data_IF_351722015227
#
_entry.id   IF_351722015227
#
_cell.length_a   1.000
_cell.length_b   1.000
_cell.length_c   1.000
_cell.angle_alpha   90.00
_cell.angle_beta   90.00
_cell.angle_gamma   90.00
#
_symmetry.space_group_name_H-M   'P 1'
#
loop_
_entity.id
_entity.type
_entity.pdbx_description
1 polymer ?
#
# COMPACT_ATOMS: atom_id res chain seq x y z
N UNK A 1 19.86 -22.35 -11.05
CA UNK A 1 18.85 -22.93 -11.39
C UNK A 1 18.63 -23.50 -9.65
N UNK A 2 19.91 -24.50 -8.87
CA UNK A 2 19.43 -25.48 -8.08
C UNK A 2 19.00 -24.32 -6.66
N UNK A 3 19.43 -23.40 -6.51
CA UNK A 3 19.08 -22.70 -5.62
C UNK A 3 17.93 -22.32 -5.27
N UNK A 4 17.18 -21.66 -6.40
CA UNK A 4 16.22 -21.49 -6.22
C UNK A 4 14.96 -22.83 -6.08
N UNK A 5 15.09 -23.57 -6.55
CA UNK A 5 14.48 -24.86 -5.46
C UNK A 5 14.37 -25.50 -4.69
N UNK A 6 15.75 -24.93 -3.54
CA UNK A 6 15.57 -24.91 -1.92
C UNK A 6 14.96 -24.24 -1.88
N UNK A 7 15.12 -22.89 -2.16
CA UNK A 7 14.30 -22.22 -1.55
C UNK A 7 12.29 -21.95 -1.56
N UNK A 8 11.82 -22.43 -2.81
CA UNK A 8 10.87 -22.82 -3.03
C UNK A 8 10.31 -24.01 -2.19
N UNK A 9 11.22 -25.53 -2.18
CA UNK A 9 10.63 -26.22 -1.34
C UNK A 9 10.61 -25.73 0.28
N UNK A 10 11.27 -25.29 0.88
CA UNK A 10 11.18 -24.40 2.55
C UNK A 10 10.36 -23.87 2.22
N UNK A 11 9.17 -22.85 1.74
CA UNK A 11 8.34 -22.24 1.72
C UNK A 11 6.68 -22.96 2.10
N UNK A 12 6.58 -24.37 1.24
CA UNK A 12 5.83 -25.67 1.29
C UNK A 12 5.88 -26.13 2.40
N UNK A 13 6.93 -26.26 3.55
CA UNK A 13 6.84 -26.72 4.53
C UNK A 13 5.80 -25.95 5.77
N UNK A 14 5.12 -26.69 6.28
CA UNK A 14 4.24 -26.11 7.47
C UNK A 14 4.75 -26.87 8.87
N UNK A 15 5.15 -25.63 9.14
CA UNK A 15 5.54 -25.66 10.49
C UNK A 15 4.70 -26.03 11.86
N UNK A 16 4.87 -26.98 13.15
CA UNK A 16 4.05 -27.20 13.87
C UNK A 16 5.14 -26.65 15.19
N UNK A 17 3.94 -26.25 16.31
CA UNK A 17 4.86 -26.20 17.57
C UNK A 17 3.80 -26.93 18.63
N UNK A 18 4.32 -28.13 19.22
CA UNK A 18 3.49 -28.64 19.92
C UNK A 18 3.68 -28.23 21.26
N UNK A 19 2.98 -27.74 22.33
CA UNK A 19 2.72 -27.70 23.81
C UNK A 19 2.05 -27.93 24.91
N UNK A 20 2.41 -28.85 25.69
CA UNK A 20 2.22 -29.58 26.93
C UNK A 20 2.86 -29.93 27.51
N UNK A 21 3.12 -29.81 29.41
CA UNK A 21 3.71 -29.89 29.99
C UNK A 21 4.71 -31.59 29.95
N UNK A 22 3.57 -32.75 29.71
CA UNK A 22 3.79 -33.43 29.56
C UNK A 22 4.86 -34.09 28.29
N UNK A 23 6.14 -34.17 28.57
CA UNK A 23 7.19 -34.51 27.24
C UNK A 23 6.91 -35.89 26.58
N UNK A 24 5.98 -36.77 27.45
CA UNK A 24 5.67 -37.99 26.18
C UNK A 24 4.84 -37.60 25.50
N UNK A 25 3.92 -36.32 25.54
CA UNK A 25 2.41 -36.34 24.54
C UNK A 25 3.30 -35.21 23.36
N UNK A 26 4.30 -34.58 24.13
CA UNK A 26 4.88 -33.82 23.09
C UNK A 26 6.05 -34.79 22.16
N UNK A 27 6.28 -35.63 22.62
CA UNK A 27 7.79 -36.34 21.83
C UNK A 27 6.36 -36.80 20.86
N UNK A 28 5.37 -37.68 21.57
CA UNK A 28 4.22 -38.65 20.39
C UNK A 28 4.04 -37.70 19.45
N UNK A 29 3.45 -36.30 19.78
CA UNK A 29 2.42 -35.80 18.85
C UNK A 29 3.85 -35.42 17.85
N UNK A 30 4.85 -35.00 17.97
CA UNK A 30 6.22 -34.45 17.33
C UNK A 30 6.51 -36.28 16.49
N UNK A 31 6.51 -37.53 16.38
CA UNK A 31 7.03 -38.69 16.26
C UNK A 31 6.06 -38.78 14.92
N UNK A 32 4.86 -38.38 15.60
CA UNK A 32 3.32 -38.95 14.71
C UNK A 32 3.49 -37.84 13.30
N UNK A 33 3.42 -36.43 13.69
CA UNK A 33 3.25 -35.70 12.45
C UNK A 33 4.68 -35.66 11.97
N UNK A 34 5.94 -35.78 12.30
CA UNK A 34 6.96 -35.44 11.52
C UNK A 34 6.73 -36.99 10.62
N UNK A 35 6.33 -38.02 10.81
CA UNK A 35 6.19 -39.52 9.27
C UNK A 35 5.11 -38.42 8.67
N UNK A 36 4.04 -37.69 8.84
CA UNK A 36 3.14 -37.39 7.83
C UNK A 36 3.71 -36.39 7.34
N UNK A 37 5.44 -35.86 7.33
CA UNK A 37 5.80 -34.09 6.56
C UNK A 37 6.04 -33.24 7.09
N UNK A 38 5.56 -32.52 8.52
CA UNK A 38 5.28 -31.66 9.03
C UNK A 38 6.79 -31.71 9.48
N UNK A 39 7.51 -30.32 9.92
CA UNK A 39 8.14 -29.93 10.75
C UNK A 39 7.67 -29.54 12.25
N UNK A 40 8.06 -30.24 13.16
CA UNK A 40 7.44 -30.36 14.51
C UNK A 40 8.47 -30.19 15.50
N UNK A 41 8.44 -28.72 16.17
CA UNK A 41 9.19 -28.06 17.49
C UNK A 41 8.11 -28.73 19.04
N UNK A 42 9.29 -29.34 19.71
CA UNK A 42 8.20 -28.83 20.87
C UNK A 42 8.43 -28.06 21.80
N UNK A 43 7.59 -27.44 23.43
CA UNK A 43 8.14 -27.03 23.86
C UNK A 43 7.06 -27.36 25.32
N UNK A 44 7.79 -27.92 26.89
CA UNK A 44 7.07 -28.17 27.52
C UNK A 44 7.45 -27.34 28.61
N UNK A 45 7.39 -25.74 28.49
CA UNK A 45 7.16 -24.28 29.55
C UNK A 45 5.88 -23.78 28.71
N UNK A 46 4.75 -23.54 28.90
CA UNK A 46 3.87 -22.70 28.24
C UNK A 46 4.48 -21.36 28.35
N UNK A 47 5.37 -20.68 29.37
CA UNK A 47 5.69 -19.40 29.13
C UNK A 47 6.87 -19.51 28.05
N UNK A 48 7.49 -20.12 27.92
CA UNK A 48 8.82 -20.36 26.80
C UNK A 48 8.37 -20.25 25.69
N UNK A 49 6.83 -21.42 25.17
CA UNK A 49 6.41 -21.42 24.15
C UNK A 49 5.98 -19.93 24.06
N UNK A 50 5.94 -19.01 24.04
CA UNK A 50 5.37 -17.66 23.61
C UNK A 50 6.22 -17.40 23.30
N UNK A 51 7.23 -17.17 23.88
CA UNK A 51 8.82 -16.73 23.66
C UNK A 51 9.12 -17.01 22.33
N UNK A 52 9.32 -18.54 21.60
CA UNK A 52 9.77 -19.38 21.20
C UNK A 52 8.45 -18.79 19.37
N UNK A 53 7.21 -18.79 19.87
CA UNK A 53 6.14 -18.16 18.96
C UNK A 53 6.53 -16.50 18.25
N UNK A 54 6.99 -15.52 19.54
CA UNK A 54 7.67 -14.21 18.88
C UNK A 54 9.09 -14.07 18.12
N UNK A 55 9.72 -15.61 18.43
CA UNK A 55 10.99 -15.34 17.29
C UNK A 55 11.38 -16.33 16.63
N UNK A 56 9.98 -17.08 16.54
CA UNK A 56 10.21 -18.41 15.56
C UNK A 56 8.75 -17.92 14.64
N UNK A 57 8.57 -18.73 13.20
CA UNK A 57 7.83 -18.65 12.12
C UNK A 57 7.36 -20.13 12.70
N UNK A 58 6.04 -20.27 12.90
CA UNK A 58 5.03 -21.45 13.23
C UNK A 58 3.84 -20.96 12.49
N UNK A 59 2.97 -22.05 12.08
CA UNK A 59 2.22 -21.75 11.32
C UNK A 59 0.96 -22.99 11.70
N UNK A 60 1.23 -24.01 12.67
CA UNK A 60 0.01 -24.23 13.36
C UNK A 60 0.99 -24.41 15.12
N UNK A 61 -0.07 -24.22 15.88
CA UNK A 61 0.31 -24.35 17.44
C UNK A 61 -0.72 -25.61 18.15
N UNK A 62 -0.61 -26.86 18.49
CA UNK A 62 -0.76 -27.48 19.49
C UNK A 62 -0.53 -27.63 20.73
N UNK A 63 -1.91 -26.88 20.94
CA UNK A 63 -1.52 -26.09 22.79
C UNK A 63 -2.33 -26.91 23.70
N UNK A 64 -1.86 -28.11 24.94
CA UNK A 64 -2.35 -28.02 26.03
C UNK A 64 -3.15 -27.38 26.63
N UNK A 65 -4.59 -27.58 27.23
CA UNK A 65 -5.22 -26.38 27.79
C UNK A 65 -5.02 -26.65 29.35
N UNK A 66 -4.42 -27.78 29.55
CA UNK A 66 -4.50 -27.51 31.63
C UNK A 66 -2.65 -27.97 31.64
N UNK A 67 -1.98 -26.54 31.71
CA UNK A 67 -0.68 -26.46 31.75
C UNK A 67 -0.20 -25.33 33.12
N UNK A 68 0.91 -25.65 33.47
CA UNK A 68 1.55 -25.19 34.71
C UNK A 68 2.44 -24.25 34.30
N UNK A 69 2.92 -22.96 34.56
CA UNK A 69 2.05 -22.34 35.53
C UNK A 69 1.10 -21.55 34.78
N UNK A 70 0.76 -21.13 33.92
CA UNK A 70 -0.10 -20.96 33.00
C UNK A 70 -1.13 -21.75 31.83
N UNK A 71 -2.57 -21.24 31.88
CA UNK A 71 -3.39 -22.44 31.46
C UNK A 71 -3.35 -21.96 29.64
N UNK A 72 -3.45 -22.68 28.60
CA UNK A 72 -3.34 -22.52 27.52
C UNK A 72 -4.31 -21.38 26.77
N UNK A 73 -5.32 -21.22 27.34
CA UNK A 73 -6.41 -19.76 27.04
C UNK A 73 -5.32 -18.06 27.57
N UNK A 74 -4.52 -18.42 28.72
CA UNK A 74 -3.66 -17.25 28.74
C UNK A 74 -2.56 -17.74 27.47
N UNK A 75 -1.80 -18.18 27.36
CA UNK A 75 -1.31 -18.68 26.40
C UNK A 75 -1.19 -17.56 24.89
N UNK A 76 -3.06 -18.49 24.39
CA UNK A 76 -3.60 -17.86 23.30
C UNK A 76 -3.50 -16.34 23.54
N UNK A 77 -4.17 -15.86 24.42
CA UNK A 77 -4.36 -14.86 25.05
C UNK A 77 -2.83 -13.40 24.58
N UNK A 78 -1.84 -13.52 25.24
CA UNK A 78 -0.61 -13.33 25.02
C UNK A 78 0.05 -13.31 23.61
N UNK A 79 -0.32 -14.47 22.87
CA UNK A 79 0.47 -14.61 21.53
C UNK A 79 -0.82 -13.67 20.59
N UNK A 80 -1.95 -13.66 20.45
CA UNK A 80 -2.89 -12.91 19.68
C UNK A 80 -2.45 -11.38 20.03
N UNK A 81 -1.79 -10.77 20.91
CA UNK A 81 -1.16 -9.23 20.91
C UNK A 81 -0.41 -9.17 19.45
N UNK A 82 0.24 -10.36 19.52
CA UNK A 82 1.16 -9.97 18.53
C UNK A 82 1.40 -11.08 17.26
N UNK A 83 0.71 -11.97 17.29
CA UNK A 83 0.75 -12.68 16.02
C UNK A 83 -1.15 -13.35 16.15
N UNK A 84 -1.55 -12.73 14.92
CA UNK A 84 -2.79 -13.54 15.02
C UNK A 84 -2.68 -13.87 13.26
N UNK A 85 -2.29 -14.65 13.15
CA UNK A 85 -1.97 -15.41 11.86
C UNK A 85 -1.73 -16.81 12.19
N UNK A 86 -1.11 -17.04 13.35
CA UNK A 86 -0.63 -18.26 13.92
C UNK A 86 -2.20 -19.21 14.23
N UNK A 87 -2.52 -20.37 13.89
CA UNK A 87 -3.47 -21.34 13.68
C UNK A 87 -2.93 -21.94 15.25
N UNK A 88 -3.95 -21.83 16.36
CA UNK A 88 -4.21 -22.76 17.44
C UNK A 88 -4.96 -23.46 17.62
N UNK A 89 -4.50 -24.95 17.70
CA UNK A 89 -5.81 -26.41 18.17
C UNK A 89 -5.14 -25.97 19.69
N UNK A 90 -6.48 -26.37 20.65
CA UNK A 90 -6.39 -26.91 21.85
C UNK A 90 -6.78 -28.06 22.44
N UNK A 91 -5.53 -28.64 22.91
CA UNK A 91 -5.57 -29.94 23.23
C UNK A 91 -6.28 -29.88 24.75
N UNK A 92 -7.55 -31.38 24.81
CA UNK A 92 -7.63 -31.54 26.11
C UNK A 92 -8.06 -32.88 26.52
N UNK A 93 -7.58 -32.71 28.06
CA UNK A 93 -7.73 -34.38 28.51
C UNK A 93 -9.10 -34.98 28.93
N UNK A 94 -9.80 -34.21 28.78
CA UNK A 94 -11.56 -34.45 29.10
C UNK A 94 -12.76 -33.91 28.78
N UNK A 95 -13.97 -34.22 28.58
CA UNK A 95 -14.78 -33.97 27.98
C UNK A 95 -15.46 -32.54 28.47
N UNK A 96 -15.29 -33.12 29.96
CA UNK A 96 -15.86 -31.92 30.92
C UNK A 96 -15.49 -30.34 31.15
N UNK A 97 -14.12 -30.62 30.57
CA UNK A 97 -13.10 -29.41 30.77
C UNK A 97 -12.79 -28.79 29.13
N UNK A 98 -13.74 -29.17 28.17
CA UNK A 98 -13.58 -28.58 27.11
C UNK A 98 -13.98 -27.22 27.42
N UNK A 99 -13.37 -26.45 26.78
CA UNK A 99 -13.69 -24.80 26.86
C UNK A 99 -14.79 -24.22 26.15
N UNK A 100 -15.72 -23.65 26.70
CA UNK A 100 -17.58 -23.36 25.83
C UNK A 100 -16.67 -22.85 24.81
N UNK A 101 -18.20 -23.50 23.80
CA UNK A 101 -18.07 -22.92 22.60
C UNK A 101 -17.46 -20.82 22.70
N UNK A 102 -18.20 -20.20 23.50
CA UNK A 102 -17.38 -19.17 23.95
C UNK A 102 -16.33 -18.69 23.75
N UNK A 103 -15.70 -19.37 24.62
CA UNK A 103 -14.19 -19.00 25.15
C UNK A 103 -13.08 -19.42 23.20
N UNK A 104 -13.93 -20.39 22.92
CA UNK A 104 -13.49 -20.76 21.53
C UNK A 104 -13.31 -19.46 19.95
N UNK A 105 -14.83 -19.40 20.27
CA UNK A 105 -14.78 -17.82 19.00
C UNK A 105 -13.76 -16.55 20.38
N UNK A 106 -13.98 -16.53 21.32
CA UNK A 106 -12.93 -15.34 22.19
C UNK A 106 -11.83 -15.12 21.98
N UNK A 107 -10.92 -16.48 21.55
CA UNK A 107 -9.88 -16.66 21.85
C UNK A 107 -9.25 -16.35 20.38
N UNK A 108 -10.24 -16.76 19.07
CA UNK A 108 -9.80 -17.21 17.71
C UNK A 108 -8.83 -18.35 17.71
N UNK A 109 -8.98 -19.15 17.82
CA UNK A 109 -8.68 -20.76 17.71
C UNK A 109 -9.82 -21.32 16.38
N UNK A 110 -8.72 -22.01 15.76
CA UNK A 110 -9.40 -23.05 14.68
C UNK A 110 -9.96 -24.29 15.29
N UNK A 111 -9.76 -24.69 16.89
CA UNK A 111 -10.56 -25.54 16.88
C UNK A 111 -10.00 -26.31 18.25
N UNK A 112 -10.41 -27.39 19.26
CA UNK A 112 -10.09 -28.26 20.04
C UNK A 112 -10.53 -29.37 19.31
N UNK A 113 -9.29 -30.34 20.21
CA UNK A 113 -8.92 -31.94 20.11
C UNK A 113 -8.84 -32.54 21.44
N UNK A 114 -9.70 -33.34 22.01
CA UNK A 114 -10.08 -34.26 23.31
C UNK A 114 -9.09 -35.10 23.05
N UNK A 115 -7.90 -35.17 24.00
CA UNK A 115 -6.74 -36.10 23.99
C UNK A 115 -7.53 -37.57 24.22
N UNK A 116 -7.64 -38.78 23.08
CA UNK A 116 -7.76 -39.82 23.62
C UNK A 116 -6.88 -40.56 22.39
N UNK A 117 -7.08 -42.11 21.88
CA UNK A 117 -6.07 -42.83 21.39
C UNK A 117 -6.27 -42.68 20.20
N UNK A 118 -7.08 -41.51 19.80
CA UNK A 118 -7.30 -42.07 18.14
C UNK A 118 -6.96 -40.40 17.21
N UNK A 119 -5.49 -40.55 17.11
CA UNK A 119 -4.77 -39.23 16.22
C UNK A 119 -5.79 -38.75 14.91
N UNK A 120 -6.49 -40.37 14.29
CA UNK A 120 -6.85 -39.65 13.25
C UNK A 120 -7.59 -38.15 12.98
N UNK A 121 -8.71 -37.74 14.33
CA UNK A 121 -9.21 -36.75 14.19
C UNK A 121 -8.52 -35.86 14.19
N UNK A 122 -7.15 -35.33 15.51
CA UNK A 122 -6.25 -34.74 15.25
C UNK A 122 -5.22 -34.57 13.91
N UNK A 123 -5.28 -35.25 13.05
CA UNK A 123 -4.63 -34.97 11.82
C UNK A 123 -5.51 -34.52 10.81
N UNK A 124 -6.71 -34.95 10.86
CA UNK A 124 -8.04 -34.07 10.19
C UNK A 124 -7.55 -32.72 10.59
N UNK A 125 -8.07 -32.67 11.77
CA UNK A 125 -8.09 -31.17 11.63
C UNK A 125 -6.71 -30.48 11.58
N UNK A 126 -5.58 -30.71 11.70
CA UNK A 126 -4.47 -30.23 11.29
C UNK A 126 -4.23 -30.08 9.87
N UNK A 127 -4.70 -31.52 8.71
CA UNK A 127 -5.19 -31.09 7.85
C UNK A 127 -6.16 -29.65 6.94
N UNK A 128 -7.28 -29.71 8.00
CA UNK A 128 -8.04 -28.48 7.76
C UNK A 128 -7.39 -27.12 8.01
N UNK A 129 -6.36 -27.05 8.66
CA UNK A 129 -5.76 -26.21 9.10
C UNK A 129 -4.41 -25.80 8.07
N UNK A 130 -4.27 -26.77 7.63
CA UNK A 130 -3.07 -26.75 6.16
C UNK A 130 -3.95 -26.58 5.20
N UNK A 131 -4.62 -26.40 4.75
CA UNK A 131 -5.77 -26.42 3.99
C UNK A 131 -5.84 -25.03 3.73
N UNK A 132 -6.63 -24.61 5.10
CA UNK A 132 -6.39 -22.87 5.23
C UNK A 132 -5.60 -22.06 5.07
N UNK A 133 -4.34 -22.49 5.70
CA UNK A 133 -3.21 -21.23 5.47
C UNK A 133 -2.39 -21.76 4.30
N UNK A 134 -2.78 -22.76 3.03
CA UNK A 134 -2.38 -22.78 2.06
C UNK A 134 -2.78 -21.72 1.18
N UNK A 135 -4.55 -22.20 1.36
CA UNK A 135 -5.59 -21.17 0.92
C UNK A 135 -5.44 -19.73 0.98
N UNK A 136 -5.04 -19.31 2.26
CA UNK A 136 -4.14 -17.78 2.84
C UNK A 136 -2.80 -17.22 2.32
N UNK A 137 -2.02 -18.36 2.22
CA UNK A 137 -0.65 -17.71 1.45
C UNK A 137 -1.16 -17.47 0.04
N UNK A 138 -1.90 -18.28 -0.55
CA UNK A 138 -2.41 -18.61 -2.40
C UNK A 138 -3.19 -16.98 -2.32
N UNK A 139 -3.90 -16.76 -1.38
CA UNK A 139 -4.82 -15.08 -1.90
C UNK A 139 -3.91 -14.12 -1.32
N UNK A 140 -2.75 -14.05 -0.46
CA UNK A 140 -1.87 -13.20 -0.43
C UNK A 140 -0.71 -12.98 -1.50
N UNK A 141 -0.37 -14.00 -2.27
CA UNK A 141 0.38 -14.58 -3.38
C UNK A 141 -0.46 -13.61 -4.63
N UNK A 142 -1.68 -14.08 -4.86
CA UNK A 142 -2.05 -13.12 -6.01
C UNK A 142 -2.67 -11.68 -5.57
N UNK A 143 -2.62 -11.36 -4.29
CA UNK A 143 -2.98 -9.99 -4.21
C UNK A 143 -1.47 -9.29 -4.18
N UNK A 144 -0.10 -9.79 -4.08
CA UNK A 144 1.35 -9.22 -4.17
C UNK A 144 1.21 -9.15 -5.83
N UNK A 145 0.97 -10.38 -6.65
CA UNK A 145 1.07 -10.16 -8.03
C UNK A 145 0.41 -9.16 -8.35
N UNK A 146 -1.05 -8.99 -8.10
CA UNK A 146 -1.85 -7.84 -8.48
C UNK A 146 -1.61 -6.45 -8.32
N UNK A 147 -1.23 -6.42 -7.20
CA UNK A 147 -0.06 -5.07 -6.89
C UNK A 147 1.33 -4.79 -7.49
N UNK A 148 2.16 -5.69 -7.59
CA UNK A 148 2.70 -5.54 -8.85
C UNK A 148 2.57 -5.16 -10.55
N UNK A 149 1.53 -6.37 -10.71
CA UNK A 149 0.92 -5.51 -12.44
C UNK A 149 0.26 -4.36 -11.97
N UNK A 150 -0.23 -3.79 -11.25
CA UNK A 150 -0.83 -2.39 -11.39
C UNK A 150 0.19 -1.53 -11.56
N UNK A 151 1.42 -1.83 -10.42
CA UNK A 151 2.33 -0.97 -10.50
C UNK A 151 3.21 -0.68 -11.91
N UNK A 152 3.30 -2.19 -12.18
CA UNK A 152 4.08 -1.99 -13.74
C UNK A 152 3.57 -1.57 -14.89
N UNK A 153 1.85 -1.72 -14.49
CA UNK A 153 0.98 -0.85 -15.93
C UNK A 153 0.96 0.66 -15.45
N UNK A 154 1.07 1.58 -14.27
CA UNK A 154 1.49 2.61 -14.20
C UNK A 154 2.82 3.25 -14.51
N UNK A 155 3.73 2.07 -14.47
CA UNK A 155 5.17 2.92 -14.94
C UNK A 155 5.43 2.50 -16.52
N UNK A 156 4.65 1.48 -16.94
CA UNK A 156 4.32 1.11 -18.54
C UNK A 156 3.64 2.57 -19.37
N UNK A 157 2.50 3.09 -18.92
CA UNK A 157 1.85 3.77 -19.58
C UNK A 157 2.48 5.48 -19.46
N UNK A 158 3.43 5.98 -17.73
CA UNK A 158 4.02 6.68 -17.46
C UNK A 158 5.18 7.07 -18.56
N UNK A 159 5.93 5.81 -19.02
CA UNK A 159 7.01 5.57 -19.75
C UNK A 159 6.79 6.29 -21.49
N UNK A 160 5.13 5.68 -21.70
CA UNK A 160 4.71 6.03 -23.27
C UNK A 160 4.42 7.28 -23.19
N UNK A 161 3.97 8.17 -22.01
CA UNK A 161 3.44 9.37 -21.92
C UNK A 161 4.59 10.86 -22.25
N UNK A 162 5.90 10.43 -21.56
CA UNK A 162 7.00 10.76 -21.29
C UNK A 162 7.99 10.77 -22.89
N UNK A 163 7.81 10.02 -23.58
CA UNK A 163 8.68 9.64 -24.68
C UNK A 163 7.99 10.30 -25.56
N UNK A 164 7.15 11.04 -25.78
CA UNK A 164 6.49 11.73 -26.30
C UNK A 164 6.41 13.32 -26.09
N UNK A 165 6.88 13.99 -24.83
CA UNK A 165 6.61 15.26 -24.18
C UNK A 165 7.91 15.13 -23.65
N UNK A 166 8.87 15.79 -24.22
CA UNK A 166 10.51 15.63 -23.80
C UNK A 166 10.47 16.88 -22.21
N UNK A 167 9.91 17.71 -22.63
CA UNK A 167 9.60 18.54 -21.56
C UNK A 167 9.13 18.30 -20.36
N UNK A 168 8.12 17.07 -20.01
CA UNK A 168 7.48 16.26 -19.12
C UNK A 168 8.75 15.41 -18.93
N UNK A 169 9.79 14.74 -18.97
CA UNK A 169 10.47 14.33 -18.30
C UNK A 169 11.28 14.17 -17.28
N UNK A 170 10.72 13.33 -15.99
CA UNK A 170 10.66 13.34 -14.91
C UNK A 170 9.59 14.57 -13.72
N UNK A 171 8.93 15.67 -14.72
CA UNK A 171 7.94 16.42 -14.26
C UNK A 171 6.71 15.56 -13.18
N UNK A 172 5.87 14.59 -14.01
CA UNK A 172 5.27 14.45 -13.77
C UNK A 172 5.64 13.01 -12.73
N UNK A 173 6.39 12.89 -12.72
CA UNK A 173 7.25 12.34 -10.71
C UNK A 173 7.51 13.38 -9.69
N UNK A 174 8.12 14.33 -10.27
CA UNK A 174 8.17 15.13 -9.22
C UNK A 174 6.72 16.14 -8.72
N UNK A 175 5.91 15.99 -9.97
CA UNK A 175 4.39 16.52 -9.14
C UNK A 175 3.93 15.46 -8.36
N UNK A 176 4.03 14.14 -9.14
CA UNK A 176 3.24 12.82 -7.90
C UNK A 176 4.07 12.79 -6.49
N UNK A 177 5.41 12.99 -6.36
CA UNK A 177 5.88 13.25 -4.75
C UNK A 177 5.41 14.46 -4.16
N UNK A 178 5.82 15.94 -4.85
CA UNK A 178 5.28 16.71 -4.39
C UNK A 178 4.06 16.74 -3.79
N UNK A 179 3.30 16.19 -4.56
CA UNK A 179 1.49 16.50 -4.26
C UNK A 179 1.32 14.70 -3.28
N UNK A 180 2.44 13.98 -3.48
CA UNK A 180 1.90 13.39 -2.17
C UNK A 180 2.25 13.66 -1.02
N UNK A 181 3.54 14.57 -0.88
CA UNK A 181 3.94 14.93 0.07
C UNK A 181 2.75 16.07 0.87
N UNK A 182 2.44 16.70 -0.40
CA UNK A 182 1.60 17.86 0.28
C UNK A 182 0.13 17.33 1.09
N UNK A 183 -0.28 15.77 0.18
CA UNK A 183 -1.37 15.64 0.67
C UNK A 183 -1.15 14.64 2.24
N UNK A 184 0.24 14.34 2.30
CA UNK A 184 0.33 13.47 3.69
C UNK A 184 0.38 14.51 4.76
N UNK A 185 1.07 16.07 4.52
CA UNK A 185 1.04 17.07 5.63
C UNK A 185 -0.03 17.54 5.61
N UNK A 186 -1.23 17.44 4.51
CA UNK A 186 -2.93 18.06 4.89
C UNK A 186 -3.48 16.89 5.89
N UNK A 187 -2.96 15.68 6.12
CA UNK A 187 -3.68 14.93 6.73
C UNK A 187 -4.84 13.88 6.22
N UNK A 188 -4.62 13.89 4.88
CA UNK A 188 -5.74 13.23 4.54
C UNK A 188 -5.57 11.79 4.64
N UNK A 189 -6.56 11.37 4.13
CA UNK A 189 -6.65 9.72 4.25
C UNK A 189 -5.62 8.51 3.12
N UNK A 190 -4.78 7.68 3.69
CA UNK A 190 -3.84 7.30 3.33
C UNK A 190 -4.04 6.35 1.57
N UNK A 191 -5.70 6.16 1.36
CA UNK A 191 -6.25 6.16 0.01
C UNK A 191 -6.58 7.45 -0.75
N UNK A 192 -6.60 8.49 -0.64
CA UNK A 192 -6.06 9.46 -1.06
C UNK A 192 -5.00 10.53 -1.23
N UNK A 193 -4.09 10.21 -0.20
CA UNK A 193 -2.86 10.13 -0.50
C UNK A 193 -2.32 9.50 -1.98
N UNK A 194 -2.71 8.17 -1.51
CA UNK A 194 -2.45 7.46 -2.73
C UNK A 194 -3.05 7.71 -4.22
N UNK A 195 -4.11 8.29 -4.17
CA UNK A 195 -4.77 8.59 -5.52
C UNK A 195 -4.29 10.06 -6.00
N UNK A 196 -3.94 10.66 -5.02
CA UNK A 196 -3.04 11.95 -5.56
C UNK A 196 -1.80 11.74 -5.99
N UNK A 197 -0.99 10.50 -5.55
CA UNK A 197 0.02 10.10 -6.07
C UNK A 197 0.18 9.81 -7.50
N UNK A 198 -0.80 8.72 -7.69
CA UNK A 198 -0.90 8.31 -8.56
C UNK A 198 -1.55 9.16 -10.11
N UNK A 199 -2.66 9.92 -9.43
CA UNK A 199 -3.03 11.41 -10.29
C UNK A 199 -2.34 11.77 -10.95
N UNK A 200 -0.91 12.18 -9.91
CA UNK A 200 0.03 13.13 -10.18
C UNK A 200 1.15 12.50 -11.60
N UNK A 201 0.97 11.37 -11.42
CA UNK A 201 1.70 10.76 -12.54
C UNK A 201 0.81 10.83 -13.98
N UNK A 202 0.07 11.19 -14.39
CA UNK A 202 -1.34 11.14 -15.22
C UNK A 202 -1.54 11.87 -15.76
N UNK A 203 -1.46 13.34 -14.91
CA UNK A 203 -2.36 14.27 -15.29
C UNK A 203 -2.83 15.13 -16.13
N UNK A 204 -1.22 14.70 -16.84
CA UNK A 204 -0.93 15.09 -18.32
C UNK A 204 -1.01 14.14 -19.24
N UNK A 205 -1.46 12.84 -18.84
CA UNK A 205 -1.74 11.67 -19.62
C UNK A 205 -2.63 12.03 -21.15
N UNK A 206 -4.01 12.93 -21.19
CA UNK A 206 -4.38 13.73 -22.26
C UNK A 206 -3.43 14.38 -23.16
N UNK A 207 -2.41 15.19 -23.06
CA UNK A 207 -1.08 15.18 -23.83
C UNK A 207 -1.09 14.89 -24.96
N UNK A 208 -1.43 13.05 -25.35
CA UNK A 208 -1.21 12.58 -26.38
C UNK A 208 -2.02 12.30 -27.22
N UNK A 209 -3.32 13.15 -26.75
CA UNK A 209 -4.49 14.08 -28.23
C UNK A 209 -4.28 15.03 -28.74
N UNK A 210 -2.60 15.65 -28.25
CA UNK A 210 -2.32 17.15 -28.92
C UNK A 210 -1.76 16.57 -29.82
N UNK A 211 -1.69 17.34 -31.12
CA UNK A 211 -0.45 17.28 -32.09
C UNK A 211 0.41 18.30 -32.04
N UNK A 212 1.43 17.14 -32.71
CA UNK A 212 3.36 17.49 -32.49
C UNK A 212 3.37 18.97 -32.71
N UNK A 213 2.06 19.51 -33.92
CA UNK A 213 2.70 21.05 -34.60
C UNK A 213 2.29 22.09 -33.20
N UNK A 214 1.61 21.22 -32.21
CA UNK A 214 1.01 22.53 -31.26
C UNK A 214 2.17 22.36 -29.96
N UNK A 215 2.20 20.60 -29.58
CA UNK A 215 3.13 20.37 -28.47
C UNK A 215 4.82 20.51 -28.09
N UNK A 216 4.75 20.18 -29.47
CA UNK A 216 6.50 20.47 -29.90
C UNK A 216 6.92 22.12 -29.98
N UNK A 217 5.65 23.19 -30.18
CA UNK A 217 6.11 24.49 -30.83
C UNK A 217 7.00 25.29 -30.49
N UNK A 218 8.31 25.33 -31.23
CA UNK A 218 9.04 26.28 -30.21
C UNK A 218 8.38 28.24 -30.06
N UNK A 219 8.11 27.92 -29.27
CA UNK A 219 7.84 29.67 -29.17
C UNK A 219 6.21 30.07 -28.37
N UNK A 220 5.55 31.06 -28.67
CA UNK A 220 3.99 31.53 -28.05
C UNK A 220 3.08 30.71 -28.56
N UNK A 221 2.18 30.19 -27.81
CA UNK A 221 0.92 29.60 -28.63
C UNK A 221 0.02 30.67 -29.06
N UNK A 222 -0.93 30.19 -30.01
CA UNK A 222 -1.88 31.00 -30.40
C UNK A 222 -3.15 30.65 -29.29
N UNK A 223 -4.01 31.67 -29.36
CA UNK A 223 -5.65 31.37 -28.61
C UNK A 223 -6.04 30.03 -29.00
N UNK A 224 -6.01 29.84 -30.40
CA UNK A 224 -6.83 28.61 -30.51
C UNK A 224 -5.76 27.19 -30.40
N UNK A 225 -4.64 27.26 -30.41
CA UNK A 225 -3.99 26.34 -29.91
C UNK A 225 -3.79 26.14 -28.93
N UNK A 226 -4.06 26.97 -27.89
CA UNK A 226 -3.66 26.66 -26.41
C UNK A 226 -4.99 26.45 -26.13
N UNK A 227 -6.54 26.64 -26.87
CA UNK A 227 -7.50 25.96 -26.44
C UNK A 227 -7.92 24.64 -27.00
N UNK A 228 -6.53 24.12 -28.01
CA UNK A 228 -6.51 22.81 -27.70
C UNK A 228 -5.49 22.14 -26.85
N UNK A 229 -4.93 22.74 -26.04
CA UNK A 229 -3.83 21.78 -25.31
C UNK A 229 -5.09 22.17 -23.79
N UNK A 230 -5.94 22.94 -23.60
CA UNK A 230 -7.11 22.73 -22.63
C UNK A 230 -7.76 21.77 -22.25
N UNK A 231 -7.91 21.11 -23.96
CA UNK A 231 -8.99 20.10 -23.83
C UNK A 231 -7.61 18.93 -23.30
N UNK A 232 -6.55 18.30 -22.42
CA UNK A 232 -5.81 17.20 -22.46
C UNK A 232 -6.56 16.76 -20.99
N UNK A 233 -6.95 17.68 -19.97
CA UNK A 233 -7.88 17.33 -18.93
C UNK A 233 -9.07 16.39 -19.59
N UNK A 234 -9.78 16.31 -20.11
CA UNK A 234 -10.59 15.92 -20.16
C UNK A 234 -10.65 14.73 -21.05
N UNK A 235 -9.59 15.13 -22.14
CA UNK A 235 -9.02 13.22 -22.74
C UNK A 235 -7.92 12.56 -21.87
N UNK A 236 -7.60 13.20 -21.04
CA UNK A 236 -6.74 12.35 -19.77
C UNK A 236 -7.87 11.70 -19.07
N UNK A 237 -9.34 12.31 -18.81
CA UNK A 237 -9.99 11.67 -17.69
C UNK A 237 -10.60 10.21 -18.77
N UNK A 238 -10.86 10.80 -20.34
CA UNK A 238 -11.16 9.76 -21.36
C UNK A 238 -10.99 8.48 -21.35
N UNK A 239 -8.99 8.58 -21.36
CA UNK A 239 -7.74 7.09 -21.55
C UNK A 239 -8.22 6.51 -20.20
N UNK A 240 -8.23 7.58 -19.07
CA UNK A 240 -8.06 6.76 -18.31
C UNK A 240 -9.31 5.79 -17.78
N UNK A 241 -10.59 6.53 -18.03
CA UNK A 241 -11.83 5.75 -17.55
C UNK A 241 -11.91 4.17 -18.05
N UNK A 242 -10.91 3.89 -19.02
CA UNK A 242 -11.20 2.83 -19.82
C UNK A 242 -10.39 1.34 -19.27
N UNK A 243 -10.16 2.08 -17.95
CA UNK A 243 -9.52 0.76 -16.60
C UNK A 243 -9.87 1.18 -15.64
N UNK A 244 -11.16 0.46 -15.32
CA UNK A 244 -11.71 0.23 -13.98
C UNK A 244 -10.90 0.97 -12.59
N UNK A 245 -9.73 0.14 -12.41
CA UNK A 245 -8.76 0.57 -11.37
C UNK A 245 -8.89 2.44 -11.23
N UNK A 246 -9.27 2.72 -12.04
CA UNK A 246 -8.69 4.67 -12.41
C UNK A 246 -9.60 5.13 -12.24
N UNK A 247 -10.51 4.77 -12.00
CA UNK A 247 -12.32 5.27 -11.52
C UNK A 247 -12.02 6.70 -10.51
N UNK A 248 -11.29 6.23 -9.79
CA UNK A 248 -11.40 7.18 -8.53
C UNK A 248 -10.52 8.44 -8.77
N UNK A 249 -9.21 8.37 -9.69
CA UNK A 249 -8.69 9.18 -10.38
C UNK A 249 -9.35 10.15 -11.21
N UNK A 250 -9.84 9.46 -12.00
CA UNK A 250 -10.70 10.58 -13.15
C UNK A 250 -10.91 12.15 -12.44
N UNK A 251 -11.70 12.39 -11.53
CA UNK A 251 -12.11 13.61 -11.31
C UNK A 251 -11.10 14.88 -10.94
N UNK A 252 -9.57 14.07 -10.33
CA UNK A 252 -8.56 14.72 -9.96
C UNK A 252 -7.42 14.77 -11.39
N UNK A 253 -7.60 14.46 -12.11
CA UNK A 253 -7.02 14.68 -13.43
C UNK A 253 -7.77 15.11 -14.99
N UNK A 254 -9.32 15.31 -14.09
CA UNK A 254 -9.97 16.21 -15.09
C UNK A 254 -10.01 17.71 -14.37
N UNK A 255 -9.66 17.92 -13.22
CA UNK A 255 -9.74 19.15 -12.58
C UNK A 255 -8.72 19.52 -11.89
N UNK A 256 -7.17 19.15 -12.57
CA UNK A 256 -6.09 19.65 -11.99
C UNK A 256 -5.92 20.94 -12.77
N UNK A 257 -6.66 21.64 -13.54
CA UNK A 257 -6.61 22.69 -14.02
C UNK A 257 -7.33 23.83 -13.64
N UNK A 258 -8.37 23.45 -12.50
CA UNK A 258 -9.48 24.36 -12.38
C UNK A 258 -8.73 25.29 -10.69
N UNK A 259 -9.43 26.49 -11.33
CA UNK A 259 -9.33 27.74 -10.06
C UNK A 259 -10.15 27.64 -8.97
N UNK A 260 -9.69 28.09 -7.92
CA UNK A 260 -10.66 27.93 -6.99
C UNK A 260 -11.39 29.54 -6.79
N UNK A 261 -11.24 30.07 -7.70
CA UNK A 261 -11.81 31.22 -8.37
C UNK A 261 -12.51 30.93 -9.88
N UNK A 262 -13.43 29.80 -10.15
CA UNK A 262 -13.99 29.17 -11.43
C UNK A 262 -13.34 29.58 -12.44
N UNK A 263 -12.39 29.96 -12.61
CA UNK A 263 -11.33 30.73 -13.92
C UNK A 263 -10.71 29.46 -14.32
N UNK A 264 -11.26 28.49 -14.36
CA UNK A 264 -9.74 27.37 -14.38
C UNK A 264 -10.55 26.78 -15.46
N UNK A 265 -9.89 25.14 -15.92
CA UNK A 265 -10.91 24.55 -17.24
C UNK A 265 -10.44 22.97 -16.55
N UNK A 266 -11.53 22.44 -17.14
CA UNK A 266 -11.76 22.50 -18.37
C UNK A 266 -13.48 23.30 -17.95
N UNK A 267 -14.08 23.09 -16.78
CA UNK A 267 -15.27 23.25 -16.82
C UNK A 267 -15.93 24.27 -15.24
N UNK A 268 -14.49 24.94 -15.46
CA UNK A 268 -14.34 26.28 -14.38
C UNK A 268 -14.95 26.01 -13.21
N UNK A 269 -15.13 24.94 -12.21
CA UNK A 269 -15.45 24.60 -11.09
C UNK A 269 -14.87 25.93 -9.96
N UNK A 270 -15.65 25.61 -9.11
CA UNK A 270 -15.42 27.11 -7.61
C UNK A 270 -15.03 26.34 -6.41
N UNK A 271 -14.43 26.62 -5.86
CA UNK A 271 -13.84 26.25 -4.53
C UNK A 271 -14.10 24.85 -4.17
N UNK A 272 -14.99 24.49 -3.65
CA UNK A 272 -14.84 23.25 -2.88
C UNK A 272 -15.56 21.98 -4.04
N UNK A 273 -16.51 22.45 -4.60
CA UNK A 273 -16.82 21.75 -5.98
C UNK A 273 -15.47 21.00 -6.77
N UNK A 274 -14.14 22.23 -6.66
CA UNK A 274 -12.71 20.61 -7.08
C UNK A 274 -12.43 19.83 -6.53
N UNK A 275 -12.13 18.90 -6.76
CA UNK A 275 -11.66 17.67 -6.40
C UNK A 275 -10.43 17.98 -5.20
N UNK A 276 -10.53 17.72 -3.94
CA UNK A 276 -9.12 17.84 -3.13
C UNK A 276 -8.19 17.71 -3.75
N UNK A 277 -7.64 16.32 -4.35
CA UNK A 277 -6.64 15.47 -5.12
C UNK A 277 -6.34 17.02 -6.27
N UNK A 278 -7.11 17.20 -7.31
CA UNK A 278 -6.74 18.31 -8.13
C UNK A 278 -6.73 19.75 -7.85
N UNK A 279 -7.03 20.25 -6.14
CA UNK A 279 -6.31 21.36 -6.20
C UNK A 279 -4.86 20.78 -5.56
N UNK A 280 -4.24 19.92 -5.00
CA UNK A 280 -3.27 19.37 -4.18
C UNK A 280 -1.90 19.61 -5.67
N UNK A 281 -2.53 19.21 -6.87
CA UNK A 281 -1.68 18.40 -8.22
C UNK A 281 -1.84 19.62 -8.91
N UNK A 282 -2.53 20.77 -8.89
CA UNK A 282 -2.76 22.08 -8.83
C UNK A 282 -1.51 23.29 -8.84
N UNK A 283 -1.06 22.86 -7.16
CA UNK A 283 -0.10 23.57 -6.89
C UNK A 283 1.13 22.75 -6.92
N UNK A 284 1.12 21.53 -7.08
CA UNK A 284 2.30 20.46 -6.91
C UNK A 284 3.22 20.87 -8.73
N UNK A 285 1.94 20.89 -9.58
CA UNK A 285 2.92 21.06 -11.05
C UNK A 285 2.89 22.33 -11.19
N UNK A 286 2.01 23.24 -10.65
CA UNK A 286 2.60 25.02 -10.87
C UNK A 286 4.22 25.05 -10.55
N UNK A 287 4.08 24.83 -9.20
CA UNK A 287 5.46 24.66 -8.58
C UNK A 287 6.39 24.19 -9.18
N UNK A 288 6.35 22.57 -9.49
CA UNK A 288 7.39 22.11 -10.81
C UNK A 288 7.34 23.20 -11.89
N UNK A 289 6.22 23.31 -12.60
CA UNK A 289 6.76 24.16 -13.59
C UNK A 289 7.40 25.38 -13.88
N UNK A 290 6.93 26.17 -12.70
CA UNK A 290 7.85 27.59 -12.04
C UNK A 290 9.24 27.42 -12.00
N UNK A 291 10.05 26.12 -10.94
CA UNK A 291 11.09 26.11 -10.61
C UNK A 291 11.88 25.45 -12.23
N UNK A 292 10.82 24.46 -12.95
CA UNK A 292 11.79 23.79 -13.73
C UNK A 292 12.64 24.11 -15.31
N UNK A 293 13.88 24.40 -15.70
CA UNK A 293 14.20 25.02 -16.82
C UNK A 293 13.18 24.47 -17.81
N UNK A 294 12.65 25.44 -18.83
CA UNK A 294 12.08 24.81 -20.38
C UNK A 294 12.71 25.36 -21.08
N UNK A 295 12.95 24.72 -22.49
CA UNK A 295 13.42 25.25 -23.57
C UNK A 295 13.51 26.50 -24.03
N UNK A 296 12.58 27.21 -23.95
CA UNK A 296 12.23 28.37 -24.33
C UNK A 296 12.57 29.56 -22.79
N UNK A 297 12.34 29.31 -21.50
CA UNK A 297 12.90 29.72 -20.36
C UNK A 297 13.22 28.86 -19.29
N UNK A 298 14.12 29.92 -18.09
CA UNK A 298 14.80 29.44 -16.95
C UNK A 298 13.61 29.64 -16.53
N UNK A 299 13.84 28.48 -15.03
CA UNK A 299 13.18 28.52 -14.01
C UNK A 299 13.36 29.66 -13.16
N UNK A 300 12.04 29.66 -12.90
CA UNK A 300 11.98 31.03 -11.71
C UNK A 300 13.22 30.43 -10.57
N UNK A 301 13.74 31.18 -10.06
CA UNK A 301 14.32 30.87 -8.26
C UNK A 301 13.11 30.29 -7.58
N UNK A 302 13.24 29.77 -6.05
CA UNK A 302 12.57 28.71 -5.02
C UNK A 302 11.75 29.39 -4.71
N UNK A 303 12.56 30.95 -4.31
CA UNK A 303 11.82 31.57 -3.44
C UNK A 303 10.80 32.75 -3.84
N UNK A 304 11.11 32.70 -5.42
CA UNK A 304 9.72 33.50 -6.36
C UNK A 304 8.87 32.83 -6.40
N UNK A 305 9.19 31.30 -6.73
CA UNK A 305 8.33 30.27 -6.96
C UNK A 305 7.22 30.21 -5.95
N UNK A 306 7.57 29.91 -4.98
CA UNK A 306 6.71 30.39 -3.53
C UNK A 306 6.33 31.37 -3.25
N UNK A 307 6.83 33.01 -3.41
CA UNK A 307 6.31 33.98 -3.16
C UNK A 307 4.62 33.58 -4.56
N UNK A 308 4.84 33.19 -5.60
CA UNK A 308 3.79 33.33 -7.18
C UNK A 308 2.62 31.90 -6.27
N UNK A 309 3.14 31.55 -5.55
CA UNK A 309 2.32 30.63 -4.83
C UNK A 309 1.44 31.00 -3.82
N UNK A 310 1.86 31.70 -3.08
CA UNK A 310 1.64 32.85 -1.77
C UNK A 310 0.32 33.87 -2.30
N UNK A 311 1.02 34.82 -3.22
CA UNK A 311 0.04 35.40 -4.54
C UNK A 311 -1.11 34.74 -4.79
N UNK A 312 -1.17 33.42 -4.87
CA UNK A 312 -2.21 32.83 -5.67
C UNK A 312 -3.52 32.33 -5.22
N UNK A 313 -3.04 32.16 -3.40
CA UNK A 313 -4.19 31.73 -2.69
C UNK A 313 -5.81 32.34 -2.69
N UNK A 314 -6.72 31.62 -2.78
CA UNK A 314 -7.69 32.16 -2.65
C UNK A 314 -8.10 32.47 -3.90
N UNK A 315 -7.53 32.65 -5.02
CA UNK A 315 -7.36 32.99 -6.17
C UNK A 315 -7.15 31.86 -7.77
N UNK A 316 -6.36 31.12 -7.28
CA UNK A 316 -5.92 30.28 -8.59
C UNK A 316 -5.60 28.87 -7.65
N UNK A 317 -5.32 28.99 -6.30
CA UNK A 317 -4.82 27.85 -5.29
C UNK A 317 -5.77 27.86 -4.32
N UNK A 318 -5.96 26.45 -3.85
CA UNK A 318 -6.54 26.54 -2.47
C UNK A 318 -5.48 26.87 -1.44
N UNK A 319 -5.53 27.59 -0.54
CA UNK A 319 -4.91 27.97 0.52
C UNK A 319 -4.17 26.71 1.41
N UNK A 320 -5.30 25.72 1.40
CA UNK A 320 -4.52 24.49 2.08
C UNK A 320 -3.28 23.63 1.74
N UNK A 321 -3.97 23.41 0.39
CA UNK A 321 -2.14 22.45 0.02
C UNK A 321 -1.19 23.76 -0.20
N UNK A 322 -1.31 25.18 -0.67
CA UNK A 322 -0.24 25.74 -0.36
C UNK A 322 0.39 26.33 1.43
N UNK A 323 -0.25 25.99 2.01
CA UNK A 323 -0.59 26.24 3.16
C UNK A 323 0.74 24.77 3.76
N UNK A 324 0.04 23.61 3.11
CA UNK A 324 0.53 22.50 3.89
C UNK A 324 2.17 22.41 2.88
N UNK A 325 2.24 22.55 1.60
CA UNK A 325 3.74 23.09 1.12
C UNK A 325 4.52 23.48 2.10
N UNK A 326 3.94 25.17 2.22
CA UNK A 326 4.64 26.13 3.43
C UNK A 326 5.49 25.09 4.40
N UNK A 327 4.89 23.98 5.29
CA UNK A 327 4.84 23.91 6.75
C UNK A 327 5.76 22.89 6.10
N UNK A 328 5.71 22.08 5.06
CA UNK A 328 6.97 21.34 4.36
C UNK A 328 8.69 21.93 4.31
N UNK A 329 8.30 22.64 3.61
CA UNK A 329 9.77 23.78 3.75
C UNK A 329 9.84 24.18 4.69
N UNK A 330 9.01 24.47 5.79
CA UNK A 330 9.67 24.93 7.04
C UNK A 330 10.48 23.83 7.91
N UNK A 331 9.84 22.47 7.88
CA UNK A 331 10.27 21.46 8.63
C UNK A 331 11.51 21.25 7.87
N UNK A 332 11.27 20.89 6.74
CA UNK A 332 12.95 20.06 5.74
C UNK A 332 13.85 21.28 5.84
N UNK A 333 13.42 22.05 5.68
CA UNK A 333 14.63 22.86 5.23
C UNK A 333 14.82 23.68 3.67
N UNK A 334 14.96 24.67 2.89
CA UNK A 334 14.97 24.73 1.27
C UNK A 334 15.78 23.31 0.80
N UNK A 335 17.34 23.55 1.27
CA UNK A 335 18.32 22.39 0.70
C UNK A 335 17.33 20.79 0.24
N UNK A 336 16.94 20.61 1.98
CA UNK A 336 16.67 18.90 2.05
C UNK A 336 15.00 19.17 0.83
N UNK A 337 14.09 19.90 0.88
CA UNK A 337 13.02 20.38 -0.05
C UNK A 337 13.17 20.39 -1.26
N UNK A 338 14.49 20.89 -1.42
CA UNK A 338 14.83 21.10 -3.19
C UNK A 338 15.38 19.80 -3.95
N UNK A 339 15.83 19.36 -2.50
CA UNK A 339 16.97 17.51 -3.04
C UNK A 339 15.81 16.36 -3.47
N UNK A 340 14.67 16.80 -2.58
CA UNK A 340 13.33 15.53 -2.42
C UNK A 340 12.82 15.65 -3.73
N UNK A 341 12.51 17.16 -4.11
CA UNK A 341 11.29 17.28 -4.91
C UNK A 341 11.64 18.32 -6.12
N UNK A 342 12.75 18.85 -6.29
CA UNK A 342 13.28 19.47 -7.31
C UNK A 342 14.00 18.68 -8.08
N UNK A 343 15.30 18.01 -7.34
CA UNK A 343 16.55 17.37 -8.50
C UNK A 343 15.68 16.44 -9.04
N UNK A 344 16.47 16.82 -10.81
CA UNK A 344 16.68 15.64 -11.47
C UNK A 344 17.38 14.76 -11.41
N UNK A 345 16.84 13.63 -11.14
CA UNK A 345 17.71 12.32 -11.19
C UNK A 345 18.61 12.25 -12.83
N UNK A 346 19.85 12.26 -12.60
CA UNK A 346 20.79 12.36 -13.04
C UNK A 346 21.03 11.11 -14.26
#
# INVERSE_FOLDING_TARGET
MRKSKIVQQNQEAISILTVDDDPIITSTIKDYFERSGYMVDIENNPVDAIEKVRQGSYDIMLLDFLMSPICGDQVVEEIRKFNKDLFIVLLTGHKSMAPPVRTIRQLDIQGYYEKDDRFDQLELLVESCVKSIKQLRTIREYQNDMSRAYMQTIETLRYVVETRDKETRGHSERVSKLGTAIAAEMGLAPDQVEMVRVAGLFHDIGKIGVPDSILLKNGPLTDEEFEQIKKHPAEGEKILSTYTPFACLLPIVRGHHERVNGRGYPDGLLGDAIPIGARVIAVADSFDAMISNRTYRRGLGFETAVGELIKGKGGQFDERPVNAMLRLVERLGREEFEKLYCSHDS
#
